data_IF_093486899206
#
_entry.id   IF_093486899206
#
_cell.length_a   1.000
_cell.length_b   1.000
_cell.length_c   1.000
_cell.angle_alpha   90.00
_cell.angle_beta   90.00
_cell.angle_gamma   90.00
#
_symmetry.space_group_name_H-M   'P 1'
#
loop_
_entity.id
_entity.type
_entity.pdbx_description
1 polymer ?
#
# COMPACT_ATOMS: atom_id res chain seq x y z
N UNK A 1 15.66 6.43 -2.77
CA UNK A 1 15.28 7.81 -2.06
C UNK A 1 16.08 8.64 -2.04
N UNK A 2 16.65 9.01 -1.59
CA UNK A 2 17.80 10.07 -1.50
C UNK A 2 18.46 10.60 -2.57
N UNK A 3 18.41 9.93 -3.68
CA UNK A 3 18.65 9.74 -5.76
C UNK A 3 17.27 10.44 -6.18
N UNK A 4 16.37 10.26 -5.55
CA UNK A 4 15.22 10.61 -6.08
C UNK A 4 14.51 12.09 -5.26
N UNK A 5 15.19 12.32 -3.87
CA UNK A 5 14.31 13.76 -3.66
C UNK A 5 15.51 14.31 -4.56
N UNK A 6 16.72 14.32 -4.98
CA UNK A 6 17.88 15.08 -5.05
C UNK A 6 17.34 15.39 -6.57
N UNK A 7 16.31 14.84 -7.13
CA UNK A 7 15.72 15.17 -8.82
C UNK A 7 14.48 16.32 -8.30
N UNK A 8 14.43 16.65 -7.28
CA UNK A 8 12.95 17.27 -7.01
C UNK A 8 14.06 18.92 -7.29
N UNK A 9 13.54 19.64 -8.48
CA UNK A 9 14.00 21.19 -9.00
C UNK A 9 12.92 22.02 -8.55
N UNK A 10 13.02 23.30 -8.80
CA UNK A 10 12.36 24.47 -8.58
C UNK A 10 10.75 24.23 -7.78
N UNK A 11 9.73 24.39 -8.59
CA UNK A 11 8.70 24.81 -7.52
C UNK A 11 8.11 23.10 -7.06
N UNK A 12 8.53 22.25 -7.59
CA UNK A 12 7.92 21.22 -7.01
C UNK A 12 8.65 20.47 -6.11
N UNK A 13 10.09 21.37 -5.62
CA UNK A 13 11.12 20.94 -5.00
C UNK A 13 10.98 21.57 -3.57
N UNK A 14 9.74 23.01 -3.68
CA UNK A 14 9.61 23.62 -2.48
C UNK A 14 8.06 23.22 -2.21
N UNK A 15 7.15 22.96 -2.52
CA UNK A 15 6.01 22.25 -2.47
C UNK A 15 6.06 21.15 -2.02
N UNK A 16 6.99 20.22 -1.82
CA UNK A 16 6.73 18.90 -1.93
C UNK A 16 7.49 19.24 -0.08
N UNK A 17 8.45 20.10 -0.29
CA UNK A 17 9.07 20.33 1.45
C UNK A 17 8.26 21.30 2.16
N UNK A 18 7.55 21.93 1.75
CA UNK A 18 6.46 22.30 2.69
C UNK A 18 5.38 21.50 2.56
N UNK A 19 4.79 20.85 1.75
CA UNK A 19 3.65 19.44 2.11
C UNK A 19 4.32 18.67 3.47
N UNK A 20 5.65 18.29 3.48
CA UNK A 20 6.19 17.18 4.38
C UNK A 20 6.30 18.23 5.59
N UNK A 21 7.09 19.59 5.68
CA UNK A 21 6.56 20.17 7.23
C UNK A 21 5.62 20.16 7.30
N UNK A 22 4.34 20.40 6.71
CA UNK A 22 3.43 21.21 7.18
C UNK A 22 2.19 19.31 7.45
N UNK A 23 2.67 18.11 7.22
CA UNK A 23 2.60 17.11 7.37
C UNK A 23 3.00 16.89 8.73
N UNK A 24 4.39 17.04 8.69
CA UNK A 24 5.03 16.72 10.12
C UNK A 24 4.12 17.71 11.17
N UNK A 25 3.48 18.94 11.18
CA UNK A 25 3.76 20.03 12.06
C UNK A 25 2.02 19.83 12.74
N UNK A 26 1.54 18.37 11.81
CA UNK A 26 0.02 17.79 12.07
C UNK A 26 0.27 16.44 12.74
N UNK A 27 1.06 15.88 12.33
CA UNK A 27 1.30 14.33 12.86
C UNK A 27 2.45 13.81 13.11
N UNK A 28 3.80 14.92 13.19
CA UNK A 28 5.21 14.39 13.46
C UNK A 28 5.26 14.63 15.13
N UNK A 29 4.18 15.14 16.58
CA UNK A 29 4.69 14.83 17.63
C UNK A 29 4.09 13.34 17.98
N UNK A 30 3.60 12.42 17.15
CA UNK A 30 3.45 11.18 17.22
C UNK A 30 3.73 9.96 16.60
N UNK A 31 3.88 8.71 16.56
CA UNK A 31 4.25 7.43 15.95
C UNK A 31 3.27 7.58 14.50
N UNK A 32 3.28 7.68 13.66
CA UNK A 32 2.14 6.80 12.92
C UNK A 32 2.35 5.77 12.82
N UNK A 33 0.90 5.33 13.25
CA UNK A 33 0.70 3.74 13.10
C UNK A 33 -0.08 3.73 11.53
N UNK A 34 1.08 2.36 11.24
CA UNK A 34 0.44 1.97 10.11
C UNK A 34 0.01 0.77 10.14
N UNK A 35 -0.66 -0.23 9.22
CA UNK A 35 -1.03 -1.65 9.00
C UNK A 35 -1.24 -2.20 7.44
N UNK A 36 -1.08 -3.49 7.55
CA UNK A 36 -1.45 -3.86 6.18
C UNK A 36 -2.27 -5.55 6.04
N UNK A 37 -3.07 -5.02 5.07
CA UNK A 37 -3.60 -6.35 4.54
C UNK A 37 -2.93 -7.01 3.46
N UNK A 38 -3.13 -8.84 3.63
CA UNK A 38 -2.35 -9.40 2.78
C UNK A 38 -1.19 -9.29 2.85
N UNK A 39 -0.05 -9.22 4.13
CA UNK A 39 1.34 -8.18 4.42
C UNK A 39 2.27 -9.19 3.71
N UNK A 40 2.11 -10.41 3.37
CA UNK A 40 3.16 -11.11 2.76
C UNK A 40 4.32 -10.77 3.73
N UNK A 41 5.59 -10.34 3.16
CA UNK A 41 6.88 -10.29 3.89
C UNK A 41 6.52 -8.73 4.69
N UNK A 42 6.37 -7.99 4.66
CA UNK A 42 6.00 -6.73 4.86
C UNK A 42 7.08 -5.70 4.77
N UNK A 43 7.28 -6.17 3.58
CA UNK A 43 8.29 -5.18 2.14
C UNK A 43 8.05 -3.90 2.33
N UNK A 44 6.63 -3.20 2.36
CA UNK A 44 5.99 -2.14 1.97
C UNK A 44 6.04 -0.82 3.54
N UNK A 45 6.05 -2.22 4.84
CA UNK A 45 6.23 -1.12 5.80
C UNK A 45 7.88 -0.98 5.91
N UNK A 46 8.85 -1.70 5.59
CA UNK A 46 10.34 -1.65 5.21
C UNK A 46 10.43 -0.15 4.49
N UNK A 47 10.01 -0.10 3.10
CA UNK A 47 10.29 0.99 2.35
C UNK A 47 9.94 2.13 2.58
N UNK A 48 9.11 2.34 3.89
CA UNK A 48 8.44 3.48 4.29
C UNK A 48 9.49 4.24 5.52
N UNK A 49 9.56 2.85 5.84
CA UNK A 49 10.51 3.41 6.97
C UNK A 49 12.07 3.51 6.81
N UNK A 50 12.88 3.39 5.08
CA UNK A 50 13.42 4.04 5.10
C UNK A 50 13.14 5.33 3.81
N UNK A 51 12.21 5.42 3.77
CA UNK A 51 11.21 6.87 3.44
C UNK A 51 11.63 7.63 4.16
N UNK A 52 11.43 7.66 5.24
CA UNK A 52 11.07 8.35 6.96
C UNK A 52 12.18 8.94 7.06
N UNK A 53 13.38 7.96 7.35
CA UNK A 53 14.64 7.80 7.44
C UNK A 53 15.40 9.34 6.43
N UNK A 54 15.11 9.36 4.91
CA UNK A 54 15.54 10.10 4.05
C UNK A 54 15.08 11.72 4.77
N UNK A 55 13.31 11.27 4.61
CA UNK A 55 12.96 12.76 4.61
C UNK A 55 13.72 13.43 6.16
N UNK A 56 13.60 12.34 7.36
CA UNK A 56 14.27 13.44 8.35
C UNK A 56 15.25 14.06 8.18
N UNK A 57 16.72 13.14 7.71
CA UNK A 57 17.64 13.54 7.08
C UNK A 57 17.23 14.46 6.42
N UNK A 58 17.13 14.67 5.23
CA UNK A 58 16.96 15.69 4.73
C UNK A 58 16.08 17.14 5.27
N UNK A 59 15.28 17.26 5.81
CA UNK A 59 14.29 17.73 6.20
C UNK A 59 14.43 18.72 7.54
N UNK A 60 15.54 17.67 8.81
CA UNK A 60 15.47 18.11 9.96
C UNK A 60 14.38 17.40 10.86
N UNK A 61 13.89 16.75 10.14
CA UNK A 61 12.27 16.14 10.83
C UNK A 61 12.16 15.29 11.77
N UNK A 62 11.25 14.28 12.67
CA UNK A 62 11.32 13.56 13.44
C UNK A 62 10.26 12.32 12.93
N UNK A 63 9.67 11.87 12.20
CA UNK A 63 9.18 11.13 10.94
C UNK A 63 9.34 9.81 12.30
N UNK A 64 8.26 9.03 12.95
CA UNK A 64 8.24 7.50 13.38
C UNK A 64 7.31 7.42 12.71
N UNK A 65 7.62 5.73 12.21
CA UNK A 65 6.28 5.06 11.69
C UNK A 65 6.31 3.23 12.58
N UNK A 66 5.36 3.21 13.22
CA UNK A 66 5.28 2.57 13.52
C UNK A 66 4.15 1.05 13.26
N UNK A 67 4.62 -0.04 12.65
CA UNK A 67 3.78 -1.20 11.56
C UNK A 67 3.32 -2.12 12.85
N UNK A 68 2.61 -1.66 13.50
CA UNK A 68 1.77 -2.27 14.35
C UNK A 68 0.23 -3.24 14.00
N UNK A 69 -0.42 -3.36 12.78
CA UNK A 69 -1.19 -4.21 12.57
C UNK A 69 -0.82 -4.95 10.89
N UNK A 70 -0.68 -6.30 10.95
CA UNK A 70 -0.48 -6.72 10.03
C UNK A 70 -1.85 -8.17 9.61
N UNK A 71 -2.21 -8.59 8.49
CA UNK A 71 -3.21 -9.59 7.73
C UNK A 71 -2.23 -10.37 6.87
N UNK A 72 -1.62 -11.53 7.21
CA UNK A 72 -1.15 -12.72 6.79
C UNK A 72 -1.99 -13.95 6.99
N UNK A 73 -2.36 -14.85 5.54
CA UNK A 73 -2.86 -15.57 6.35
C UNK A 73 -1.84 -17.38 6.33
N UNK A 74 -0.65 -17.37 5.24
CA UNK A 74 0.76 -17.92 5.50
C UNK A 74 1.21 -18.24 6.68
N UNK A 75 1.39 -19.58 7.37
CA UNK A 75 2.30 -19.40 8.56
C UNK A 75 3.46 -18.78 8.76
N UNK A 76 3.99 -19.14 7.58
CA UNK A 76 5.66 -19.33 7.12
C UNK A 76 5.90 -17.51 7.11
N UNK A 77 4.96 -16.94 6.48
CA UNK A 77 4.95 -15.30 6.53
C UNK A 77 4.53 -14.52 7.53
N UNK A 78 3.65 -15.25 8.15
CA UNK A 78 3.59 -14.97 9.64
C UNK A 78 4.15 -14.55 10.75
N UNK A 79 5.26 -16.07 11.03
CA UNK A 79 6.63 -16.40 11.74
C UNK A 79 7.67 -14.83 11.05
N UNK A 80 7.84 -14.70 9.63
CA UNK A 80 8.75 -13.73 9.17
C UNK A 80 8.00 -12.51 9.40
N UNK A 81 6.98 -11.84 9.41
CA UNK A 81 6.75 -10.96 10.12
C UNK A 81 6.93 -10.23 11.54
N UNK A 82 6.59 -11.53 12.21
CA UNK A 82 7.12 -11.79 13.43
C UNK A 82 8.15 -11.11 14.03
N UNK A 83 9.03 -11.53 13.04
CA UNK A 83 10.36 -11.31 13.32
C UNK A 83 10.85 -9.65 12.92
N UNK A 84 10.25 -9.25 11.58
CA UNK A 84 10.91 -8.29 11.36
C UNK A 84 9.88 -6.86 11.62
N UNK A 85 9.08 -7.04 12.27
CA UNK A 85 8.11 -5.80 13.09
C UNK A 85 7.82 -6.10 14.20
N UNK A 86 9.05 -5.57 15.19
CA UNK A 86 8.64 -5.59 16.52
C UNK A 86 8.02 -4.67 17.14
N UNK A 87 7.57 -3.74 16.83
CA UNK A 87 6.18 -2.92 17.03
C UNK A 87 5.03 -3.48 16.56
N UNK A 88 4.98 -4.66 16.16
CA UNK A 88 3.58 -5.94 15.56
C UNK A 88 2.87 -5.80 17.03
N UNK A 89 1.62 -5.15 17.09
CA UNK A 89 0.58 -4.72 18.32
C UNK A 89 -0.02 -6.01 17.86
N UNK A 90 -0.48 -6.48 16.49
CA UNK A 90 -1.65 -7.13 16.14
C UNK A 90 -1.45 -8.24 14.88
N UNK A 91 -1.39 -9.19 15.05
CA UNK A 91 -1.46 -10.25 13.72
C UNK A 91 -2.22 -11.18 13.51
N UNK A 92 -3.29 -10.85 13.09
CA UNK A 92 -4.56 -11.68 12.08
C UNK A 92 -4.18 -12.66 10.57
N UNK A 93 -5.24 -13.43 10.43
CA UNK A 93 -5.08 -14.89 9.55
C UNK A 93 -5.75 -13.90 8.24
N UNK A 94 -7.04 -13.30 8.15
CA UNK A 94 -7.81 -13.28 7.38
C UNK A 94 -8.36 -12.16 7.20
N UNK A 95 -8.28 -11.39 5.97
CA UNK A 95 -9.00 -9.82 6.14
C UNK A 95 -10.44 -9.58 6.34
N UNK A 96 -11.53 -10.89 6.77
CA UNK A 96 -12.89 -10.57 7.06
C UNK A 96 -12.63 -10.37 8.46
N UNK A 97 -11.58 -10.89 9.51
CA UNK A 97 -11.24 -10.68 10.35
C UNK A 97 -11.16 -8.97 10.98
N UNK A 98 -10.14 -8.42 9.86
CA UNK A 98 -9.87 -6.90 10.33
C UNK A 98 -11.37 -5.84 10.18
N UNK A 99 -12.25 -6.53 9.68
CA UNK A 99 -13.73 -5.52 9.93
C UNK A 99 -14.33 -5.62 10.99
N UNK A 100 -13.67 -6.30 11.77
CA UNK A 100 -14.73 -6.42 13.26
C UNK A 100 -14.36 -5.38 14.27
N UNK A 101 -14.42 -5.07 15.38
CA UNK A 101 -14.37 -4.19 16.30
C UNK A 101 -12.94 -5.24 16.92
N UNK A 102 -13.48 -6.32 17.23
CA UNK A 102 -12.29 -6.67 17.81
C UNK A 102 -11.45 -8.40 16.35
N UNK A 103 -10.39 -8.63 16.74
CA UNK A 103 -10.17 -9.77 16.21
C UNK A 103 -8.99 -10.78 17.24
N UNK A 104 -8.77 -12.04 16.91
CA UNK A 104 -7.96 -12.71 17.30
C UNK A 104 -6.56 -12.35 17.03
N UNK A 105 -6.35 -12.16 18.37
CA UNK A 105 -4.49 -11.52 17.71
C UNK A 105 -3.30 -13.15 18.15
N UNK A 106 -2.89 -13.60 16.59
CA UNK A 106 -1.95 -14.32 16.57
C UNK A 106 -0.59 -14.15 17.09
N UNK A 107 -0.30 -13.29 17.66
CA UNK A 107 0.84 -12.88 18.43
C UNK A 107 0.83 -13.58 19.82
N UNK A 108 -0.41 -13.89 20.57
CA UNK A 108 -0.53 -14.07 21.52
C UNK A 108 -1.60 -15.85 21.40
N UNK A 109 -0.44 -17.07 20.93
CA UNK A 109 -1.12 -17.91 20.66
C UNK A 109 -1.72 -19.08 21.69
N UNK A 110 -1.06 -18.74 22.69
CA UNK A 110 -1.52 -19.40 23.97
C UNK A 110 -2.77 -19.00 24.41
N UNK A 111 -3.48 -17.78 24.54
CA UNK A 111 -4.41 -17.26 24.92
C UNK A 111 -5.68 -16.37 24.21
N UNK A 112 -4.94 -16.36 23.06
CA UNK A 112 -5.63 -15.95 21.83
C UNK A 112 -7.03 -15.01 21.91
N UNK A 113 -6.88 -14.29 23.45
CA UNK A 113 -7.95 -13.44 23.26
C UNK A 113 -8.34 -12.75 22.29
N UNK A 114 -9.93 -11.91 22.19
CA UNK A 114 -10.16 -11.33 21.10
C UNK A 114 -9.12 -9.72 21.61
N UNK A 115 -8.90 -9.19 20.87
CA UNK A 115 -8.25 -8.03 21.11
C UNK A 115 -8.84 -6.47 20.08
N UNK A 116 -8.71 -5.38 20.45
CA UNK A 116 -9.29 -4.49 19.63
C UNK A 116 -8.14 -3.71 18.98
N UNK A 117 -8.89 -4.09 17.86
CA UNK A 117 -8.27 -3.73 16.08
C UNK A 117 -7.20 -2.44 16.64
N UNK A 118 -5.82 -1.66 16.31
CA UNK A 118 -5.47 -0.81 16.76
C UNK A 118 -6.11 0.28 15.84
N UNK A 119 -6.02 1.78 15.90
CA UNK A 119 -6.42 2.43 15.09
C UNK A 119 -5.22 2.80 14.09
N UNK A 120 -5.76 3.27 12.66
CA UNK A 120 -3.95 3.41 12.17
C UNK A 120 -4.43 4.86 11.11
N UNK A 121 -3.22 5.20 11.18
CA UNK A 121 -3.35 6.37 10.36
C UNK A 121 -3.35 6.03 8.99
N UNK A 122 -2.74 5.08 8.49
CA UNK A 122 -2.43 4.69 7.33
C UNK A 122 -2.66 3.05 7.58
N UNK A 123 -3.19 2.66 6.25
CA UNK A 123 -3.69 1.35 5.64
C UNK A 123 -3.07 1.18 4.31
N UNK A 124 -2.50 -0.16 4.50
CA UNK A 124 -1.85 -0.47 3.05
C UNK A 124 -2.87 -2.10 2.48
N UNK A 125 -3.12 -2.11 1.31
CA UNK A 125 -3.29 -3.76 0.81
C UNK A 125 -3.18 -4.15 -0.05
N UNK A 126 -2.09 -5.09 -0.43
CA UNK A 126 -1.63 -5.57 -1.65
C UNK A 126 -3.00 -6.50 -2.09
N UNK A 127 -4.03 -6.66 -2.19
CA UNK A 127 -4.91 -7.66 -2.40
C UNK A 127 -4.66 -8.83 -3.71
N UNK A 128 -5.21 -10.04 -3.25
CA UNK A 128 -4.83 -10.90 -4.49
C UNK A 128 -5.23 -10.61 -5.93
N UNK A 129 -4.33 -11.02 -7.00
CA UNK A 129 -4.53 -10.76 -7.90
C UNK A 129 -4.44 -11.72 -8.99
N UNK A 130 -4.64 -12.74 -8.83
CA UNK A 130 -4.67 -14.22 -9.50
C UNK A 130 -6.01 -14.38 -9.99
N UNK A 131 -6.72 -13.92 -10.21
CA UNK A 131 -8.36 -14.05 -10.60
C UNK A 131 -7.78 -13.45 -11.91
N UNK A 132 -7.42 -11.33 -12.05
CA UNK A 132 -6.91 -10.60 -13.04
C UNK A 132 -5.40 -10.62 -13.64
N UNK A 133 -4.66 -11.56 -13.55
CA UNK A 133 -3.24 -11.84 -14.01
C UNK A 133 -3.33 -12.14 -15.64
N UNK A 134 -1.99 -11.81 -16.30
CA UNK A 134 -2.44 -12.38 -17.53
C UNK A 134 -1.71 -13.99 -17.59
N UNK A 135 -1.23 -14.06 -16.81
CA UNK A 135 -0.64 -15.91 -16.48
C UNK A 135 -1.99 -16.59 -15.99
N UNK A 136 -3.05 -16.03 -15.48
CA UNK A 136 -4.65 -16.53 -15.13
C UNK A 136 -5.41 -16.97 -16.60
N UNK A 137 -5.69 -18.67 -16.81
CA UNK A 137 -6.31 -19.06 -17.54
C UNK A 137 -7.54 -18.57 -17.57
N UNK A 138 -7.87 -17.73 -17.04
CA UNK A 138 -9.71 -17.47 -16.40
C UNK A 138 -9.78 -15.99 -16.80
N UNK A 139 -8.56 -15.38 -16.81
CA UNK A 139 -8.53 -13.72 -16.36
C UNK A 139 -9.19 -13.05 -17.88
N UNK A 140 -9.71 -13.36 -18.69
CA UNK A 140 -11.34 -12.90 -19.23
C UNK A 140 -12.66 -13.50 -19.08
N UNK A 141 -12.80 -14.09 -18.08
CA UNK A 141 -13.88 -14.32 -17.36
C UNK A 141 -14.19 -13.70 -16.33
N UNK A 142 -13.23 -13.07 -15.67
CA UNK A 142 -13.33 -13.06 -14.06
C UNK A 142 -13.07 -11.13 -14.40
N UNK A 143 -13.29 -10.71 -15.31
CA UNK A 143 -13.55 -9.03 -15.70
C UNK A 143 -14.58 -8.88 -14.96
N UNK A 144 -14.57 -7.37 -13.99
CA UNK A 144 -15.15 -7.25 -13.50
C UNK A 144 -15.60 -8.03 -12.17
N UNK A 145 -14.63 -8.44 -11.62
CA UNK A 145 -14.84 -9.48 -9.99
C UNK A 145 -14.32 -8.73 -9.16
N UNK A 146 -14.26 -7.80 -9.10
CA UNK A 146 -14.23 -6.59 -7.70
C UNK A 146 -15.44 -5.93 -7.80
N UNK A 147 -16.75 -5.72 -8.73
CA UNK A 147 -17.91 -5.54 -8.84
C UNK A 147 -18.53 -6.23 -8.56
N UNK A 148 -18.54 -7.56 -8.74
CA UNK A 148 -19.16 -9.08 -8.90
C UNK A 148 -18.89 -9.60 -7.39
N UNK A 149 -18.00 -9.13 -6.70
CA UNK A 149 -17.41 -10.01 -5.35
C UNK A 149 -17.09 -11.06 -5.50
N UNK A 150 -16.23 -11.25 -6.44
CA UNK A 150 -15.92 -13.10 -7.28
C UNK A 150 -14.38 -13.49 -7.00
N UNK A 151 -14.47 -14.47 -7.10
CA UNK A 151 -12.77 -14.72 -7.18
C UNK A 151 -12.01 -14.62 -6.06
N UNK A 152 -10.63 -14.65 -5.88
CA UNK A 152 -9.92 -14.05 -4.92
C UNK A 152 -9.25 -12.72 -4.56
N UNK A 153 -9.52 -12.45 -5.84
CA UNK A 153 -9.57 -10.80 -6.48
C UNK A 153 -11.10 -9.83 -5.60
N UNK A 154 -11.93 -10.09 -6.07
CA UNK A 154 -13.02 -9.67 -5.67
C UNK A 154 -13.21 -10.09 -4.46
N UNK A 155 -13.17 -10.69 -3.60
CA UNK A 155 -13.50 -10.62 -2.50
C UNK A 155 -12.46 -10.26 -1.44
N UNK A 156 -11.12 -10.31 -1.85
CA UNK A 156 -10.23 -9.67 -1.17
C UNK A 156 -9.85 -8.48 -1.12
N UNK A 157 -10.42 -7.60 -2.09
CA UNK A 157 -10.99 -6.21 -1.98
C UNK A 157 -11.98 -6.12 -0.93
N UNK A 158 -13.26 -6.50 -1.21
CA UNK A 158 -14.47 -6.23 -0.72
C UNK A 158 -14.07 -6.27 0.62
N UNK A 159 -13.12 -7.81 1.42
CA UNK A 159 -13.20 -7.77 2.68
C UNK A 159 -11.94 -7.12 3.44
N UNK A 160 -10.91 -6.29 2.57
CA UNK A 160 -10.20 -5.23 2.91
C UNK A 160 -10.68 -4.17 2.77
N UNK A 161 -11.25 -3.63 1.77
CA UNK A 161 -12.22 -2.13 2.10
C UNK A 161 -13.70 -2.33 2.76
N UNK A 162 -13.74 -3.65 3.78
CA UNK A 162 -14.88 -3.55 4.82
C UNK A 162 -13.87 -2.49 6.32
N UNK A 163 -12.23 -3.10 6.05
CA UNK A 163 -11.73 -2.65 7.26
C UNK A 163 -12.03 -0.72 6.87
N UNK A 164 -11.64 -0.29 5.87
CA UNK A 164 -11.78 1.16 5.72
C UNK A 164 -12.51 1.69 5.87
N UNK A 165 -14.17 0.58 5.72
CA UNK A 165 -15.36 1.49 6.21
C UNK A 165 -15.55 1.13 7.74
N UNK A 166 -15.03 0.58 8.75
CA UNK A 166 -15.55 0.39 10.09
C UNK A 166 -14.32 1.08 11.00
N UNK A 167 -13.35 1.65 9.92
CA UNK A 167 -11.88 1.87 10.80
C UNK A 167 -11.49 2.82 10.60
N UNK A 168 -11.98 3.99 9.18
CA UNK A 168 -11.21 5.05 8.70
C UNK A 168 -10.31 5.81 8.66
N UNK A 169 -9.24 4.96 8.08
CA UNK A 169 -7.94 5.46 8.18
C UNK A 169 -7.78 6.55 7.47
N UNK A 170 -6.84 7.41 8.04
CA UNK A 170 -6.70 8.59 6.79
C UNK A 170 -6.50 8.59 5.83
N UNK A 171 -5.16 7.71 5.58
CA UNK A 171 -4.52 7.21 3.86
C UNK A 171 -4.48 6.04 3.74
N UNK A 172 -5.04 5.55 2.76
CA UNK A 172 -5.28 4.14 2.28
C UNK A 172 -4.51 3.73 0.87
N UNK A 173 -3.70 2.88 0.88
CA UNK A 173 -3.17 2.36 -0.13
C UNK A 173 -3.51 1.19 -0.67
N UNK A 174 -4.10 0.96 -2.04
CA UNK A 174 -4.12 -0.23 -2.64
C UNK A 174 -3.23 -0.22 -4.02
N UNK A 175 -2.70 -1.69 -4.13
CA UNK A 175 -2.15 -2.18 -4.56
C UNK A 175 -2.90 -3.78 -5.73
N UNK A 176 -2.80 -3.35 -7.20
CA UNK A 176 -3.06 -4.72 -8.19
C UNK A 176 -2.47 -4.31 -9.38
N UNK A 177 -3.11 -5.98 -10.29
CA UNK A 177 -2.54 -5.81 -11.56
C UNK A 177 -3.76 -4.86 -12.74
N UNK A 178 -2.85 -4.20 -13.54
CA UNK A 178 -3.32 -3.64 -14.38
C UNK A 178 -4.84 -3.78 -15.37
N UNK A 179 -4.97 -5.14 -15.26
CA UNK A 179 -5.83 -6.08 -15.67
C UNK A 179 -7.50 -5.67 -14.96
N UNK A 180 -7.30 -4.95 -14.10
CA UNK A 180 -8.16 -3.98 -13.23
C UNK A 180 -9.05 -2.87 -14.16
N UNK A 181 -8.13 -2.43 -15.24
CA UNK A 181 -8.32 -1.78 -16.13
C UNK A 181 -9.48 -1.52 -16.96
N UNK A 182 -9.81 -2.83 -17.30
CA UNK A 182 -10.32 -3.34 -19.07
C UNK A 182 -12.02 -3.12 -18.25
N UNK A 183 -12.75 -3.02 -19.84
CA UNK A 183 -14.20 -2.68 -19.53
C UNK A 183 -14.74 -3.74 -20.75
N UNK A 184 -15.85 -4.00 -20.05
CA UNK A 184 -16.71 -4.77 -21.65
C UNK A 184 -17.90 -3.80 -21.53
N UNK A 185 -18.65 -3.90 -22.75
CA UNK A 185 -19.99 -3.21 -23.07
C UNK A 185 -21.10 -3.33 -21.70
N UNK A 186 -21.04 -4.56 -21.62
CA UNK A 186 -22.36 -4.98 -20.21
C UNK A 186 -21.91 -4.03 -18.63
N UNK A 187 -20.78 -3.61 -18.55
CA UNK A 187 -20.21 -2.62 -17.55
C UNK A 187 -19.91 -1.63 -18.16
N UNK A 188 -20.65 -0.13 -17.07
CA UNK A 188 -20.21 1.38 -17.19
C UNK A 188 -18.78 1.57 -16.65
N UNK A 189 -18.69 0.81 -15.95
CA UNK A 189 -17.09 0.78 -15.07
C UNK A 189 -16.48 -0.29 -15.06
N UNK A 190 -15.08 -0.10 -15.25
CA UNK A 190 -13.56 -0.73 -15.14
C UNK A 190 -14.03 -0.86 -13.76
N UNK A 191 -12.93 -2.22 -12.91
CA UNK A 191 -13.07 -2.38 -11.37
C UNK A 191 -12.32 -1.33 -10.98
N UNK A 192 -11.00 -0.59 -11.54
CA UNK A 192 -10.56 0.38 -11.00
C UNK A 192 -11.72 1.61 -11.07
N UNK A 193 -12.20 1.72 -11.29
CA UNK A 193 -13.43 2.87 -11.39
C UNK A 193 -14.04 2.49 -10.25
N UNK A 194 -14.92 1.63 -10.80
CA UNK A 194 -15.52 1.39 -9.12
C UNK A 194 -14.88 1.09 -7.75
N UNK A 195 -13.82 0.87 -7.91
CA UNK A 195 -12.97 0.97 -6.44
C UNK A 195 -12.84 2.59 -6.18
N UNK A 196 -12.63 3.52 -7.11
CA UNK A 196 -12.71 4.80 -6.89
C UNK A 196 -13.94 5.33 -6.79
N UNK A 197 -14.83 5.45 -7.13
CA UNK A 197 -16.50 5.43 -6.76
C UNK A 197 -16.60 4.62 -5.21
N UNK A 198 -15.83 3.93 -4.40
CA UNK A 198 -16.86 3.01 -3.69
C UNK A 198 -15.46 4.17 -2.46
N UNK A 199 -14.43 4.51 -2.53
CA UNK A 199 -13.69 5.41 -1.92
C UNK A 199 -14.10 6.56 -1.71
N UNK A 200 -14.72 7.36 -2.93
CA UNK A 200 -15.38 8.83 -3.24
C UNK A 200 -16.75 8.95 -1.88
N UNK A 201 -17.62 7.80 -2.52
CA UNK A 201 -19.09 7.54 -1.29
C UNK A 201 -18.65 7.28 -0.28
N UNK A 202 -17.39 7.24 0.35
CA UNK A 202 -17.02 7.20 1.89
C UNK A 202 -16.14 8.59 2.16
N UNK A 203 -16.17 9.30 1.24
CA UNK A 203 -15.73 11.07 1.86
C UNK A 203 -14.20 10.77 1.96
N UNK A 204 -13.56 10.03 0.63
CA UNK A 204 -11.85 9.80 0.18
C UNK A 204 -12.06 10.35 -0.93
N UNK A 205 -10.76 11.19 -1.17
CA UNK A 205 -10.23 11.73 -2.34
C UNK A 205 -9.42 10.21 -2.75
N UNK A 206 -9.72 9.59 -3.78
CA UNK A 206 -9.20 8.70 -4.64
C UNK A 206 -8.56 8.92 -5.78
N UNK A 207 -7.27 8.78 -5.53
CA UNK A 207 -6.69 8.80 -7.82
C UNK A 207 -5.90 7.38 -7.54
N UNK A 208 -6.25 6.93 -8.70
CA UNK A 208 -5.84 5.50 -9.49
C UNK A 208 -4.53 5.76 -10.30
N UNK A 209 -3.20 5.47 -10.23
CA UNK A 209 -2.30 5.50 -11.19
C UNK A 209 -1.87 4.20 -11.76
N UNK A 210 -1.19 4.20 -12.84
CA UNK A 210 -0.73 2.59 -13.42
C UNK A 210 0.65 3.50 -13.23
N UNK A 211 1.91 2.41 -12.82
CA UNK A 211 3.03 2.29 -12.44
C UNK A 211 3.84 1.51 -13.07
N UNK A 212 4.75 2.09 -13.56
CA UNK A 212 5.83 0.83 -14.38
C UNK A 212 7.22 1.14 -13.00
N UNK A 213 7.21 -0.55 -12.73
CA UNK A 213 8.79 0.05 -12.09
C UNK A 213 9.64 0.31 -12.63
N UNK A 214 10.05 -0.18 -14.25
CA UNK A 214 11.19 0.95 -14.33
C UNK A 214 11.54 1.85 -14.59
N UNK A 215 9.93 2.66 -14.56
CA UNK A 215 9.98 4.45 -15.03
C UNK A 215 10.46 4.67 -13.86
N UNK A 216 10.47 4.13 -12.64
CA UNK A 216 11.02 4.60 -11.01
C UNK A 216 12.59 4.17 -11.02
N UNK A 217 13.07 3.14 -11.54
CA UNK A 217 14.21 2.88 -12.05
C UNK A 217 15.01 1.31 -11.35
N UNK A 218 13.68 0.79 -11.33
CA UNK A 218 13.58 -0.81 -10.82
C UNK A 218 14.19 -1.65 -12.28
N UNK A 219 14.30 -2.93 -12.20
CA UNK A 219 15.21 -3.79 -13.28
C UNK A 219 14.25 -4.44 -14.22
N UNK A 220 13.10 -4.52 -13.96
CA UNK A 220 12.00 -5.28 -14.00
C UNK A 220 10.75 -4.49 -14.74
N UNK A 221 10.04 -5.14 -15.63
CA UNK A 221 8.79 -4.18 -16.60
C UNK A 221 7.70 -5.49 -15.74
N UNK A 222 7.17 -3.95 -14.51
CA UNK A 222 6.25 -4.35 -13.82
C UNK A 222 5.38 -3.16 -13.96
N UNK A 223 4.13 -3.58 -14.55
CA UNK A 223 3.37 -2.42 -14.38
C UNK A 223 2.26 -2.99 -12.90
N UNK A 224 1.91 -1.93 -12.41
CA UNK A 224 1.04 -1.95 -11.13
C UNK A 224 0.22 -1.10 -11.33
N UNK A 225 -1.44 -1.12 -10.90
CA UNK A 225 -2.29 -0.37 -10.51
C UNK A 225 -2.55 -0.07 -9.17
N UNK A 226 -2.23 1.74 -8.79
CA UNK A 226 -2.27 1.47 -7.59
C UNK A 226 -3.51 2.61 -7.46
N UNK A 227 -4.35 2.56 -5.55
CA UNK A 227 -5.01 3.75 -5.86
C UNK A 227 -4.41 4.67 -4.18
N UNK A 228 -4.38 5.75 -4.03
CA UNK A 228 -4.23 6.87 -2.75
C UNK A 228 -5.12 7.29 -2.41
N UNK A 229 -5.86 6.98 -1.58
CA UNK A 229 -7.33 7.42 -1.00
C UNK A 229 -6.55 7.90 0.12
N UNK A 230 -7.27 9.33 0.27
CA UNK A 230 -7.23 10.10 1.53
C UNK A 230 -8.13 10.58 2.42
N UNK A 231 -8.95 10.55 3.17
CA UNK A 231 -9.48 10.73 3.99
C UNK A 231 -10.12 12.84 4.18
N UNK A 232 -11.23 12.83 3.33
CA UNK A 232 -11.25 14.59 3.31
C UNK A 232 -11.85 14.99 4.27
N UNK A 233 -10.96 15.13 5.45
CA UNK A 233 -11.64 16.11 6.47
C UNK A 233 -11.59 17.48 6.29
N UNK A 234 -11.12 17.98 5.02
CA UNK A 234 -10.85 19.29 5.15
C UNK A 234 -12.04 19.88 3.56
N UNK A 235 -13.11 19.78 3.98
CA UNK A 235 -14.10 20.47 3.29
C UNK A 235 -13.97 22.31 2.83
N UNK A 236 -13.85 22.26 1.56
CA UNK A 236 -13.48 23.41 0.89
C UNK A 236 -12.44 24.12 0.80
N UNK A 237 -11.16 23.64 1.34
CA UNK A 237 -10.00 24.47 1.74
C UNK A 237 -8.84 24.02 0.34
N UNK A 238 -9.35 22.49 -0.12
CA UNK A 238 -8.33 22.28 -1.10
C UNK A 238 -9.47 21.83 -2.23
N UNK A 239 -9.21 21.45 -3.48
CA UNK A 239 -10.53 20.77 -4.45
C UNK A 239 -9.57 19.52 -4.83
N UNK A 240 -10.29 18.24 -4.97
CA UNK A 240 -9.51 17.05 -5.49
C UNK A 240 -9.04 17.57 -7.48
N UNK A 241 -8.74 18.53 -7.67
CA UNK A 241 -8.19 18.46 -8.67
C UNK A 241 -6.58 19.14 -8.71
N UNK A 242 -6.96 19.88 -7.12
CA UNK A 242 -5.57 20.66 -6.92
C UNK A 242 -4.68 19.38 -6.26
N UNK A 243 -5.16 18.51 -5.35
CA UNK A 243 -4.90 17.11 -5.21
C UNK A 243 -4.03 16.39 -6.26
N UNK A 244 -4.62 15.67 -6.90
CA UNK A 244 -4.45 15.18 -8.47
C UNK A 244 -3.26 15.63 -8.98
N UNK A 245 -3.47 17.16 -9.79
CA UNK A 245 -2.10 17.66 -10.06
C UNK A 245 -0.68 18.07 -9.30
N UNK A 246 -1.10 17.77 -7.81
CA UNK A 246 0.15 18.17 -6.78
C UNK A 246 1.01 16.59 -7.22
N UNK A 247 0.01 15.65 -6.83
CA UNK A 247 0.47 14.06 -7.42
C UNK A 247 1.16 14.26 -8.26
N UNK A 248 0.32 13.98 -9.94
CA UNK A 248 0.71 13.59 -10.79
C UNK A 248 2.60 14.39 -10.91
N UNK A 249 2.13 15.43 -10.72
CA UNK A 249 3.53 16.35 -10.54
C UNK A 249 4.95 15.77 -9.73
N UNK A 250 4.77 15.19 -8.42
CA UNK A 250 5.23 14.85 -7.68
C UNK A 250 5.58 13.05 -8.90
N UNK A 251 4.78 12.24 -9.15
CA UNK A 251 5.13 11.42 -10.07
C UNK A 251 5.68 11.46 -10.80
N UNK A 252 5.96 12.29 -11.99
CA UNK A 252 6.89 12.82 -13.16
C UNK A 252 8.10 12.97 -12.54
N UNK A 253 8.44 13.90 -11.24
CA UNK A 253 9.45 14.13 -11.07
C UNK A 253 10.61 12.92 -10.64
N UNK A 254 9.80 12.03 -10.21
CA UNK A 254 10.04 10.65 -9.31
C UNK A 254 10.49 9.87 -10.81
N UNK A 255 9.91 9.93 -11.70
CA UNK A 255 10.67 9.12 -13.16
C UNK A 255 12.02 9.25 -13.27
N UNK A 256 12.48 8.14 -13.46
CA UNK A 256 14.20 7.59 -13.81
C UNK A 256 14.05 7.42 -15.45
N UNK A 257 15.24 8.06 -15.99
CA UNK A 257 15.29 7.17 -17.31
C UNK A 257 16.36 6.07 -17.47
N UNK A 258 16.22 5.21 -16.45
CA UNK A 258 17.13 4.18 -16.61
C UNK A 258 17.04 3.41 -14.81
N UNK A 259 17.33 1.88 -14.90
CA UNK A 259 17.62 1.41 -13.65
C UNK A 259 18.86 2.43 -12.83
N UNK A 260 17.95 2.44 -11.59
CA UNK A 260 19.09 2.84 -10.37
C UNK A 260 20.46 2.24 -9.83
N UNK A 261 19.78 0.85 -10.24
CA UNK A 261 20.16 -0.14 -9.38
C UNK A 261 21.03 -0.64 -9.97
N UNK A 262 22.13 -1.05 -10.29
CA UNK A 262 23.15 -2.46 -11.18
C UNK A 262 22.63 -3.20 -10.48
N UNK A 263 21.52 -4.32 -11.32
CA UNK A 263 21.25 -5.76 -10.75
C UNK A 263 22.61 -6.72 -10.55
N UNK A 264 23.67 -6.43 -11.18
CA UNK A 264 24.97 -6.94 -11.10
C UNK A 264 25.32 -7.22 -9.57
N UNK A 265 24.99 -5.97 -8.53
CA UNK A 265 24.89 -6.23 -7.11
C UNK A 265 24.06 -7.35 -6.61
N UNK A 266 23.38 -7.58 -7.00
CA UNK A 266 22.11 -8.45 -6.40
C UNK A 266 22.14 -9.43 -6.53
N UNK A 267 23.48 -10.43 -6.68
CA UNK A 267 23.43 -11.29 -6.57
C UNK A 267 24.97 -11.91 -5.37
N UNK A 268 25.18 -12.28 -4.45
CA UNK A 268 24.59 -13.95 -4.98
C UNK A 268 24.09 -14.45 -3.16
N UNK A 269 23.51 -14.55 -2.82
CA UNK A 269 23.26 -15.73 -1.39
C UNK A 269 24.41 -16.56 -2.45
N UNK A 270 25.12 -16.72 -2.01
CA UNK A 270 26.08 -18.09 -2.18
C UNK A 270 25.17 -19.49 -1.73
N UNK A 271 25.28 -20.49 -3.22
CA UNK A 271 24.68 -21.68 -2.86
C UNK A 271 24.39 -22.21 -1.49
N UNK A 272 25.68 -22.42 -1.00
CA UNK A 272 26.32 -22.54 0.77
C UNK A 272 24.95 -21.93 2.24
N UNK A 273 24.72 -20.55 1.30
CA UNK A 273 23.68 -19.99 2.46
C UNK A 273 22.22 -20.20 2.09
N UNK A 274 21.69 -20.86 1.28
CA UNK A 274 20.26 -21.71 0.87
C UNK A 274 20.24 -22.33 2.39
N UNK A 275 18.71 -22.50 2.82
CA UNK A 275 18.25 -24.04 3.58
C UNK A 275 18.04 -24.53 2.94
N UNK A 276 18.54 -25.73 3.18
CA UNK A 276 18.60 -27.17 2.64
C UNK A 276 16.80 -27.69 2.26
N UNK A 277 15.70 -26.36 3.00
CA UNK A 277 14.81 -26.79 2.66
C UNK A 277 13.86 -26.26 1.61
N UNK A 278 15.09 -25.45 0.35
CA UNK A 278 13.96 -25.02 -0.60
C UNK A 278 14.30 -26.12 -1.74
N UNK A 279 14.84 -26.93 -2.03
CA UNK A 279 15.15 -27.48 -3.10
C UNK A 279 13.82 -28.71 -3.22
#
# INVERSE_FOLDING_TARGET
MAIWLGRLTGSVQADFAHGVRRFHSLFGESPIKSGCGCSGTGITAKASAAIHRVLNARYGLRFEEHHVLACEHAEHKQGFLKKQHPDLQMLVSTLAELAAAEAKNLLNPQNCPKELIPFLLMFRLGFPCTSRTSLSSQSSENVHCVQKEEGATGIGFKEGFKYVTVHWPFLVMLECVKGLMQKTPDYQLSDMEHIVKQFEARKYWCLPVLLDNVDYGGDSWRERLWWVAVLNLIHGKVTKQEVDQFFFRMLHAFKSPGPLIDTKRYVIIDDEDLPVSIA
#
